data_IF_524356245588
#
_entry.id   IF_524356245588
#
_cell.length_a   1.000
_cell.length_b   1.000
_cell.length_c   1.000
_cell.angle_alpha   90.00
_cell.angle_beta   90.00
_cell.angle_gamma   90.00
#
_symmetry.space_group_name_H-M   'P 1'
#
loop_
_entity.id
_entity.type
_entity.pdbx_description
1 polymer ?
#
# COMPACT_ATOMS: atom_id res chain seq x y z
N UNK A 1 -11.79 -1.02 20.69
CA UNK A 1 -10.60 -1.15 19.76
C UNK A 1 -10.53 -1.89 18.77
N UNK A 2 -11.20 -2.24 17.71
CA UNK A 2 -10.87 -3.66 16.45
C UNK A 2 -9.40 -3.95 16.72
N UNK A 3 -9.29 -5.27 16.93
CA UNK A 3 -8.25 -5.69 16.82
C UNK A 3 -7.76 -5.74 15.44
N UNK A 4 -6.66 -5.12 14.85
CA UNK A 4 -6.46 -5.20 13.50
C UNK A 4 -5.03 -6.21 13.69
N UNK A 5 -5.19 -7.62 13.44
CA UNK A 5 -4.43 -8.29 13.61
C UNK A 5 -3.17 -8.30 12.99
N UNK A 6 -2.86 -7.99 11.87
CA UNK A 6 -1.23 -7.90 10.71
C UNK A 6 -1.23 -6.68 9.87
N UNK A 7 -0.10 -6.55 9.91
CA UNK A 7 0.05 -5.47 8.88
C UNK A 7 0.07 -5.97 7.50
N UNK A 8 -0.10 -5.02 6.39
CA UNK A 8 -0.31 -4.87 5.43
C UNK A 8 1.05 -5.99 4.63
N UNK A 9 2.23 -5.50 5.33
CA UNK A 9 3.63 -6.39 4.94
C UNK A 9 3.33 -7.29 5.37
N UNK A 10 2.69 -7.82 6.45
CA UNK A 10 2.62 -9.47 6.99
C UNK A 10 1.82 -10.18 5.91
N UNK A 11 0.88 -9.46 5.52
CA UNK A 11 0.25 -9.95 4.60
C UNK A 11 0.57 -10.35 3.16
N UNK A 12 1.15 -9.55 2.49
CA UNK A 12 2.25 -9.49 0.99
C UNK A 12 3.46 -10.40 1.29
N UNK A 13 3.83 -10.45 2.43
CA UNK A 13 5.49 -10.74 2.48
C UNK A 13 5.67 -11.95 2.99
N UNK A 14 5.20 -12.03 4.68
CA UNK A 14 4.93 -12.87 5.64
C UNK A 14 3.85 -14.56 5.05
N UNK A 15 2.89 -13.58 4.66
CA UNK A 15 1.74 -14.82 4.28
C UNK A 15 1.69 -15.07 2.98
N UNK A 16 1.97 -13.89 2.09
CA UNK A 16 1.86 -14.23 0.36
C UNK A 16 0.60 -14.05 0.02
N UNK A 17 -0.34 -13.46 0.65
CA UNK A 17 -1.53 -13.73 0.68
C UNK A 17 -1.72 -12.96 -0.84
N UNK A 18 -2.26 -13.46 -2.05
CA UNK A 18 -2.44 -12.53 -2.83
C UNK A 18 -3.53 -12.19 -3.54
N UNK A 19 -3.74 -10.50 -3.24
CA UNK A 19 -4.40 -9.55 -3.73
C UNK A 19 -4.89 -9.39 -5.29
N UNK A 20 -5.99 -9.60 -5.58
CA UNK A 20 -6.61 -8.85 -6.86
C UNK A 20 -6.20 -7.47 -7.23
N UNK A 21 -6.39 -7.25 -8.41
CA UNK A 21 -6.26 -6.20 -8.83
C UNK A 21 -7.41 -5.23 -8.42
N UNK A 22 -8.51 -5.34 -7.78
CA UNK A 22 -9.77 -4.65 -7.71
C UNK A 22 -8.95 -4.58 -5.67
N UNK A 23 -8.60 -5.19 -5.34
CA UNK A 23 -8.57 -5.35 -3.48
C UNK A 23 -7.14 -4.47 -3.33
N UNK A 24 -6.24 -4.97 -4.31
CA UNK A 24 -4.92 -3.74 -4.38
C UNK A 24 -5.19 -2.55 -5.23
N UNK A 25 -6.26 -1.78 -5.31
CA UNK A 25 -7.16 -0.29 -5.67
C UNK A 25 -7.67 0.27 -4.62
N UNK A 26 -8.52 -1.20 -3.69
CA UNK A 26 -8.92 -0.46 -2.50
C UNK A 26 -8.33 -0.23 -1.27
N UNK A 27 -7.48 -0.77 -1.43
CA UNK A 27 -6.35 -0.44 -0.08
C UNK A 27 -5.79 0.46 -0.38
N UNK A 28 -5.17 1.34 -1.81
CA UNK A 28 -4.57 2.14 -2.33
C UNK A 28 -5.83 3.50 -1.61
N UNK A 29 -6.94 3.49 -2.09
CA UNK A 29 -8.03 4.53 -2.10
C UNK A 29 -8.25 4.77 -0.88
N UNK A 30 -8.20 3.52 0.07
CA UNK A 30 -8.41 3.67 1.33
C UNK A 30 -6.67 4.48 2.43
N UNK A 31 -6.00 4.28 1.80
CA UNK A 31 -4.81 4.96 1.96
C UNK A 31 -4.76 6.39 1.81
N UNK A 32 -4.94 6.57 0.45
CA UNK A 32 -5.20 8.33 -0.49
C UNK A 32 -6.60 8.63 0.31
N UNK A 33 -7.34 8.27 0.93
CA UNK A 33 -8.55 9.03 1.59
C UNK A 33 -7.69 9.60 3.02
N UNK A 34 -7.37 8.63 3.72
CA UNK A 34 -6.62 8.81 5.19
C UNK A 34 -5.48 9.78 4.80
N UNK A 35 -4.56 10.21 3.95
CA UNK A 35 -3.67 10.87 3.78
C UNK A 35 -4.12 12.23 2.88
N UNK A 36 -5.63 12.33 1.82
CA UNK A 36 -6.13 13.59 2.23
C UNK A 36 -6.49 13.95 3.06
N UNK A 37 -7.52 13.43 3.98
CA UNK A 37 -7.72 14.18 5.40
C UNK A 37 -6.36 14.20 6.18
N UNK A 38 -5.33 13.92 6.38
CA UNK A 38 -3.92 14.27 6.55
C UNK A 38 -3.44 15.45 6.53
N UNK A 39 -3.49 15.56 5.01
CA UNK A 39 -3.13 16.99 3.62
C UNK A 39 -3.95 18.04 4.01
N UNK A 40 -5.31 18.04 4.38
CA UNK A 40 -6.19 19.37 4.37
C UNK A 40 -6.16 19.73 6.29
N UNK A 41 -5.86 19.07 7.46
CA UNK A 41 -5.23 19.27 8.21
C UNK A 41 -3.92 19.41 9.15
N UNK A 42 -3.32 19.88 7.94
CA UNK A 42 -1.89 20.26 7.31
C UNK A 42 -1.09 18.77 8.37
N UNK A 43 -1.08 18.01 8.54
CA UNK A 43 -0.16 17.30 9.12
C UNK A 43 0.31 16.21 8.00
N UNK A 44 2.03 15.99 8.08
CA UNK A 44 2.45 15.35 7.10
C UNK A 44 3.41 14.13 7.84
N UNK A 45 2.79 12.95 7.23
CA UNK A 45 2.84 11.52 8.14
C UNK A 45 4.58 11.34 7.71
N UNK A 46 4.90 11.32 6.68
CA UNK A 46 6.54 10.90 6.49
C UNK A 46 6.89 9.38 7.08
N UNK A 47 5.91 8.71 7.12
CA UNK A 47 6.48 6.86 7.41
C UNK A 47 5.02 6.45 6.74
N UNK A 48 5.00 6.56 5.14
CA UNK A 48 4.15 5.48 4.95
C UNK A 48 4.87 4.65 4.37
N UNK A 49 4.24 3.34 4.43
CA UNK A 49 4.82 2.10 3.76
C UNK A 49 3.93 0.82 4.57
N UNK A 50 4.24 -0.18 4.59
CA UNK A 50 3.06 -1.27 4.33
C UNK A 50 2.87 -1.81 5.71
N UNK A 51 4.40 -2.00 6.22
CA UNK A 51 4.50 -1.99 8.02
C UNK A 51 3.33 -0.75 8.76
N UNK A 52 2.78 -0.02 8.07
CA UNK A 52 2.15 1.38 8.88
C UNK A 52 0.57 1.00 8.46
N UNK A 53 0.22 -0.06 7.50
CA UNK A 53 -0.92 -0.34 6.99
C UNK A 53 -1.18 -1.21 7.93
N UNK A 54 -2.50 -1.18 8.72
CA UNK A 54 -3.41 -2.47 9.49
C UNK A 54 -4.36 -2.86 8.75
N UNK A 55 -4.57 -3.99 8.52
CA UNK A 55 -6.45 -4.64 7.97
C UNK A 55 -6.71 -4.92 8.72
N UNK A 56 -8.53 -4.05 8.56
CA UNK A 56 -9.37 -4.37 9.70
C UNK A 56 -10.01 -5.39 9.12
N UNK A 57 -10.77 -6.61 9.72
CA UNK A 57 -12.13 -7.16 9.32
C UNK A 57 -12.86 -6.47 8.76
N UNK A 58 -13.22 -7.20 7.47
CA UNK A 58 -14.13 -6.52 6.42
C UNK A 58 -13.10 -6.11 4.89
N UNK A 59 -11.68 -6.23 5.18
CA UNK A 59 -10.86 -5.37 4.49
C UNK A 59 -10.14 -3.81 4.35
N UNK A 60 -10.97 -3.05 5.24
CA UNK A 60 -10.58 -1.44 5.34
C UNK A 60 -9.32 -1.61 5.95
N UNK A 61 -8.12 -0.78 5.18
CA UNK A 61 -7.05 -0.78 5.38
C UNK A 61 -6.92 1.09 6.50
N UNK A 62 -6.17 1.04 7.47
CA UNK A 62 -6.43 1.94 8.23
C UNK A 62 -4.82 2.05 8.84
N UNK A 63 -4.48 3.52 8.22
CA UNK A 63 -2.81 4.17 8.17
C UNK A 63 -3.12 4.52 9.80
N UNK A 64 -1.46 3.89 10.13
CA UNK A 64 -1.38 3.74 11.99
C UNK A 64 0.40 4.36 11.93
N UNK A 65 0.58 4.59 13.28
CA UNK A 65 1.94 4.88 12.94
C UNK A 65 2.30 6.36 13.02
N UNK A 66 2.12 7.53 13.68
CA UNK A 66 2.10 9.06 13.53
C UNK A 66 3.76 9.33 14.46
N UNK A 67 4.18 8.43 14.72
CA UNK A 67 5.31 8.79 15.16
C UNK A 67 6.42 9.96 14.86
N UNK A 68 6.28 10.32 13.22
CA UNK A 68 7.39 11.26 12.75
C UNK A 68 6.45 12.68 12.46
N UNK A 69 5.27 12.90 12.56
CA UNK A 69 4.14 14.22 12.50
C UNK A 69 5.19 14.71 13.11
N UNK A 70 5.66 14.97 14.25
CA UNK A 70 6.37 15.80 15.47
C UNK A 70 7.61 15.55 15.31
N UNK A 71 8.77 15.08 14.77
CA UNK A 71 10.33 15.13 15.18
C UNK A 71 10.98 15.88 13.90
N UNK A 72 12.09 16.79 14.37
CA UNK A 72 12.57 17.52 13.42
C UNK A 72 13.78 16.75 12.95
N UNK A 73 14.05 15.38 13.19
CA UNK A 73 14.32 15.04 11.98
C UNK A 73 14.14 14.72 10.51
N UNK A 74 14.61 15.20 10.12
CA UNK A 74 14.35 14.63 8.61
C UNK A 74 14.48 13.46 7.78
N UNK A 75 15.12 12.59 8.15
CA UNK A 75 16.40 11.59 7.93
C UNK A 75 15.45 10.25 8.91
N UNK A 76 14.43 10.88 9.72
CA UNK A 76 13.54 9.84 10.55
C UNK A 76 12.80 9.08 9.84
N UNK A 77 12.55 7.47 9.68
CA UNK A 77 11.70 7.03 8.39
C UNK A 77 12.14 5.73 7.57
N UNK A 78 12.06 4.85 7.03
CA UNK A 78 12.11 3.75 6.45
C UNK A 78 13.03 4.32 5.00
N UNK A 79 14.00 4.44 4.60
CA UNK A 79 14.75 5.26 3.48
C UNK A 79 14.16 4.61 2.17
N UNK A 80 13.67 3.17 1.98
CA UNK A 80 13.22 2.68 0.86
C UNK A 80 11.62 3.69 0.26
N UNK A 81 11.34 3.93 1.03
CA UNK A 81 10.44 5.18 0.92
C UNK A 81 9.78 6.38 0.89
N UNK A 82 11.80 6.79 1.37
CA UNK A 82 11.63 8.03 1.40
C UNK A 82 11.70 9.05 0.02
N UNK A 83 11.19 10.01 -0.19
CA UNK A 83 11.52 10.95 -1.03
C UNK A 83 12.86 11.43 -1.12
N UNK A 84 13.35 11.65 -2.58
CA UNK A 84 14.86 12.41 -2.42
C UNK A 84 14.97 13.72 -1.65
N UNK A 85 14.46 14.53 -1.66
CA UNK A 85 14.37 15.73 -0.80
C UNK A 85 14.51 15.29 0.85
N UNK A 86 14.22 14.32 1.70
CA UNK A 86 14.42 14.31 2.64
C UNK A 86 15.92 13.09 2.83
N UNK A 87 16.08 12.44 1.99
CA UNK A 87 17.46 11.96 1.98
C UNK A 87 18.26 12.77 1.52
N UNK A 88 18.42 13.78 0.93
CA UNK A 88 19.22 14.81 0.99
C UNK A 88 19.33 15.73 2.02
N UNK A 89 18.11 15.77 3.02
CA UNK A 89 18.07 16.79 4.20
C UNK A 89 17.71 18.43 4.06
N UNK A 90 16.80 18.07 2.42
CA UNK A 90 16.44 19.65 1.98
C UNK A 90 15.34 20.06 2.65
N UNK A 91 14.71 21.07 1.86
CA UNK A 91 13.22 21.54 2.94
C UNK A 91 12.50 20.43 1.66
N UNK A 92 11.57 20.27 2.74
CA UNK A 92 10.41 19.53 1.86
C UNK A 92 8.72 20.23 2.45
N UNK A 93 8.28 19.20 1.83
CA UNK A 93 6.29 19.67 2.01
C UNK A 93 5.55 18.18 2.14
N UNK A 94 4.01 18.40 2.16
CA UNK A 94 3.44 17.04 2.10
C UNK A 94 3.73 16.46 0.61
N UNK A 95 4.34 16.44 -0.34
CA UNK A 95 4.61 15.64 -1.65
C UNK A 95 5.31 14.75 -0.96
N UNK A 96 6.16 14.76 -0.02
CA UNK A 96 7.09 13.41 0.24
C UNK A 96 6.38 12.43 0.63
N UNK A 97 4.96 12.45 1.07
CA UNK A 97 3.78 11.78 1.65
C UNK A 97 3.61 10.92 -0.18
N UNK A 98 3.04 11.99 -0.80
CA UNK A 98 2.72 11.17 -2.32
C UNK A 98 3.99 10.23 -3.11
N UNK A 99 5.20 10.68 -2.56
CA UNK A 99 6.61 10.05 -2.90
C UNK A 99 6.40 8.26 -2.65
N UNK A 100 6.39 8.44 -0.91
CA UNK A 100 6.79 7.15 -0.48
C UNK A 100 4.62 6.62 -0.87
N UNK A 101 3.52 7.61 -1.05
CA UNK A 101 2.68 6.36 -1.70
C UNK A 101 3.08 6.23 -2.90
N UNK A 102 3.91 6.27 -3.90
CA UNK A 102 4.30 5.95 -5.16
C UNK A 102 4.77 4.39 -4.78
N UNK A 103 5.96 4.15 -3.98
CA UNK A 103 6.65 3.27 -3.73
C UNK A 103 5.44 2.18 -3.14
N UNK A 104 4.06 2.40 -2.13
CA UNK A 104 3.61 1.76 -1.59
C UNK A 104 2.82 0.97 -2.64
N UNK A 105 1.84 1.61 -4.27
CA UNK A 105 1.89 1.49 -5.16
C UNK A 105 2.76 0.34 -6.04
N UNK A 106 3.61 0.82 -5.63
CA UNK A 106 4.71 -0.40 -6.07
C UNK A 106 4.94 -1.86 -5.58
N UNK A 107 4.87 -1.36 -4.17
CA UNK A 107 4.79 -2.85 -3.55
C UNK A 107 3.65 -3.18 -3.90
N UNK A 108 2.77 -3.12 -3.27
CA UNK A 108 1.17 -3.77 -3.86
C UNK A 108 0.99 -4.40 -5.14
N UNK A 109 1.45 -3.83 -6.29
CA UNK A 109 1.08 -4.22 -7.54
C UNK A 109 2.18 -5.60 -7.98
N UNK A 110 3.43 -4.95 -7.55
CA UNK A 110 4.43 -6.61 -7.30
C UNK A 110 5.14 -7.59 -6.42
N UNK A 111 4.40 -7.45 -5.73
CA UNK A 111 4.15 -7.83 -4.27
C UNK A 111 5.95 -8.41 -3.73
N UNK A 112 6.58 -7.78 -4.29
CA UNK A 112 8.07 -7.28 -4.19
C UNK A 112 8.44 -6.34 -2.48
N UNK A 113 8.81 -6.64 -2.32
CA UNK A 113 9.85 -5.66 -0.93
C UNK A 113 10.59 -4.58 -1.64
N UNK A 114 10.40 -3.34 -1.64
CA UNK A 114 11.39 -2.31 -2.42
C UNK A 114 12.69 -1.99 -1.72
N UNK A 115 13.10 -1.70 -3.37
CA UNK A 115 14.44 -2.00 -3.17
C UNK A 115 15.27 -3.56 -2.04
N UNK A 116 14.47 -4.79 -2.37
CA UNK A 116 15.28 -5.75 -1.94
C UNK A 116 17.03 -6.13 -2.38
N UNK A 117 17.37 -6.65 -1.11
CA UNK A 117 18.83 -6.55 -1.53
C UNK A 117 19.48 -5.57 -1.99
N UNK A 118 19.48 -4.36 -1.63
CA UNK A 118 20.08 -3.07 -1.72
C UNK A 118 20.22 -2.24 -0.03
N UNK A 119 21.63 -2.29 -0.16
CA UNK A 119 22.51 -1.57 0.99
C UNK A 119 21.53 0.21 1.27
N UNK A 120 21.57 0.38 1.98
CA UNK A 120 20.61 1.51 2.25
C UNK A 120 21.83 2.80 1.54
N UNK A 121 22.83 2.64 1.92
CA UNK A 121 23.65 3.97 1.30
C UNK A 121 23.10 3.72 -0.28
N UNK A 122 23.31 2.42 -1.29
CA UNK A 122 23.25 2.55 -2.20
C UNK A 122 21.43 2.57 -2.59
N UNK A 123 20.42 2.29 -1.61
CA UNK A 123 19.38 3.40 -2.13
C UNK A 123 19.21 4.78 -2.23
N UNK A 124 20.05 5.06 -1.53
CA UNK A 124 20.56 6.93 -1.03
C UNK A 124 20.64 7.09 -2.12
N UNK A 125 21.73 6.35 -2.73
CA UNK A 125 22.35 7.18 -3.85
C UNK A 125 21.64 7.01 -5.28
N UNK A 126 21.20 5.94 -5.62
CA UNK A 126 19.93 5.58 -6.70
C UNK A 126 18.63 6.70 -6.77
N UNK A 127 18.21 6.83 -5.10
CA UNK A 127 16.69 7.96 -5.13
C UNK A 127 17.06 9.15 -5.89
N UNK A 128 18.30 9.54 -5.29
CA UNK A 128 18.79 11.10 -4.99
C UNK A 128 19.36 11.50 -6.57
N UNK A 129 19.74 10.03 -7.47
CA UNK A 129 20.85 10.35 -8.74
C UNK A 129 18.80 10.31 -9.87
N UNK A 130 17.84 9.90 -9.02
CA UNK A 130 16.75 9.87 -10.06
C UNK A 130 16.55 8.67 -10.69
N UNK A 131 17.32 7.64 -9.92
CA UNK A 131 16.73 6.37 -10.74
C UNK A 131 15.70 5.73 -9.66
N UNK A 132 14.48 4.74 -10.73
CA UNK A 132 13.32 4.06 -9.84
C UNK A 132 13.27 3.13 -10.05
N UNK A 133 12.65 2.20 -9.31
CA UNK A 133 12.05 0.47 -9.33
C UNK A 133 11.41 0.67 -10.55
N UNK A 134 11.77 -0.54 -11.41
CA UNK A 134 10.90 -0.45 -12.41
C UNK A 134 9.45 -1.02 -12.46
N UNK A 135 8.88 -0.43 -13.27
CA UNK A 135 7.20 0.19 -12.79
C UNK A 135 6.90 -1.63 -13.21
N UNK A 136 5.80 -1.95 -12.70
CA UNK A 136 4.99 -3.35 -12.95
C UNK A 136 4.23 -3.16 -13.99
N UNK A 137 4.46 -4.27 -15.20
CA UNK A 137 3.39 -4.35 -16.29
C UNK A 137 2.28 -5.35 -16.32
N UNK A 138 2.31 -6.17 -15.87
CA UNK A 138 1.58 -7.45 -15.71
C UNK A 138 0.68 -7.26 -14.56
N UNK A 139 -0.18 -7.15 -15.43
CA UNK A 139 -1.99 -7.97 -14.80
C UNK A 139 -1.69 -5.92 -13.60
N UNK A 140 -1.32 -5.03 -14.07
CA UNK A 140 -1.32 -3.34 -13.57
C UNK A 140 -1.92 -2.64 -14.93
N UNK A 141 -3.29 -1.73 -14.13
CA UNK A 141 -3.86 -0.73 -14.67
C UNK A 141 -2.78 0.08 -15.13
N UNK A 142 -3.03 0.56 -16.54
CA UNK A 142 -1.90 1.33 -17.49
C UNK A 142 -1.99 2.78 -16.39
N UNK A 143 -3.16 3.20 -15.97
CA UNK A 143 -3.68 4.37 -14.90
C UNK A 143 -2.71 4.07 -13.71
N UNK A 144 -2.74 2.77 -12.87
CA UNK A 144 -1.86 2.85 -11.62
C UNK A 144 -0.23 2.89 -12.38
N UNK A 145 0.15 2.29 -13.55
CA UNK A 145 1.48 2.69 -13.68
C UNK A 145 1.92 4.46 -13.62
N UNK A 146 1.14 4.70 -14.54
CA UNK A 146 1.40 6.47 -14.36
C UNK A 146 1.44 7.25 -13.07
N UNK A 147 0.83 6.28 -12.50
CA UNK A 147 0.21 7.19 -10.98
C UNK A 147 1.48 6.54 -9.93
N UNK A 148 2.20 5.14 -10.29
CA UNK A 148 3.12 5.27 -9.40
C UNK A 148 4.79 6.02 -9.92
N UNK A 149 4.48 6.63 -11.55
CA UNK A 149 5.69 7.30 -12.13
C UNK A 149 5.20 8.76 -12.05
N UNK A 150 3.57 9.23 -11.81
CA UNK A 150 3.96 10.74 -11.05
C UNK A 150 4.38 10.67 -9.84
N UNK A 151 3.87 9.53 -9.06
CA UNK A 151 4.03 9.82 -7.32
C UNK A 151 5.24 9.94 -6.88
N UNK A 152 6.71 9.34 -7.89
CA UNK A 152 7.53 9.07 -7.73
C UNK A 152 8.72 10.01 -8.71
N UNK A 153 8.04 11.19 -8.41
CA UNK A 153 8.97 12.04 -9.69
C UNK A 153 9.79 13.14 -8.94
N UNK A 154 10.51 13.35 -9.37
CA UNK A 154 12.24 13.89 -9.06
C UNK A 154 11.79 14.98 -8.59
N UNK A 155 11.50 15.77 -9.37
CA UNK A 155 10.72 17.31 -8.94
C UNK A 155 9.23 17.49 -7.79
N UNK A 156 9.67 17.51 -6.36
CA UNK A 156 8.48 17.43 -6.10
C UNK A 156 6.87 18.14 -6.34
N UNK A 157 7.34 18.86 -6.98
CA UNK A 157 6.20 20.12 -7.45
C UNK A 157 5.01 19.37 -8.71
N UNK A 158 5.89 18.32 -9.29
CA UNK A 158 5.32 17.62 -10.42
C UNK A 158 4.79 16.75 -9.87
N UNK A 159 4.65 16.07 -8.98
CA UNK A 159 3.72 15.38 -8.18
C UNK A 159 2.08 15.28 -7.97
N UNK A 160 1.27 14.50 -7.93
CA UNK A 160 -0.16 14.63 -8.08
C UNK A 160 -0.38 15.23 -6.69
N UNK A 161 -1.93 15.23 -6.14
CA UNK A 161 -2.15 15.88 -4.80
C UNK A 161 -3.25 14.80 -4.63
N UNK A 162 -3.16 14.28 -3.47
CA UNK A 162 -4.15 12.86 -2.69
C UNK A 162 -5.51 13.65 -3.51
N UNK A 163 -6.47 14.11 -3.73
CA UNK A 163 -7.27 14.70 -4.01
C UNK A 163 -7.45 14.09 -5.55
N UNK A 164 -5.78 14.70 -6.41
CA UNK A 164 -5.84 14.18 -7.88
C UNK A 164 -5.83 12.95 -7.99
N UNK A 165 -4.97 12.27 -7.12
CA UNK A 165 -5.20 10.46 -6.85
C UNK A 165 -6.43 9.69 -6.67
N UNK A 166 -7.22 10.14 -6.11
CA UNK A 166 -8.64 9.79 -5.43
C UNK A 166 -9.64 9.67 -6.82
N UNK A 167 -9.53 10.91 -7.75
CA UNK A 167 -9.99 10.65 -8.73
C UNK A 167 -9.99 9.54 -9.35
N UNK A 168 -8.67 8.85 -9.99
CA UNK A 168 -8.13 8.14 -11.22
C UNK A 168 -8.53 6.78 -9.98
N UNK A 169 -8.23 6.87 -9.16
CA UNK A 169 -8.53 5.47 -8.09
C UNK A 169 -10.24 5.15 -8.06
N UNK A 170 -10.75 6.05 -7.78
CA UNK A 170 -12.15 6.18 -7.80
C UNK A 170 -12.90 5.94 -9.31
N UNK A 171 -12.45 5.99 -10.44
CA UNK A 171 -12.74 6.20 -11.18
C UNK A 171 -12.07 4.18 -11.66
N UNK A 172 -11.25 4.17 -11.04
CA UNK A 172 -10.88 2.50 -11.76
C UNK A 172 -11.61 1.41 -10.93
N UNK A 173 -12.33 2.16 -9.97
CA UNK A 173 -12.70 1.05 -8.71
C UNK A 173 -14.19 0.99 -9.50
N UNK A 174 -14.43 1.77 -10.32
CA UNK A 174 -16.43 2.14 -11.05
C UNK A 174 -16.43 1.27 -12.06
N UNK A 175 -15.03 1.19 -12.59
CA UNK A 175 -14.82 0.28 -13.73
C UNK A 175 -14.43 -0.97 -13.69
N UNK A 176 -13.94 -1.27 -12.97
CA UNK A 176 -13.47 -3.07 -12.26
C UNK A 176 -14.75 -3.66 -11.83
N UNK A 177 -14.74 -4.80 -12.41
CA UNK A 177 -15.85 -6.04 -12.53
C UNK A 177 -15.32 -6.31 -10.43
N UNK A 178 -16.45 -5.90 -9.31
CA UNK A 178 -16.54 -6.04 -7.97
C UNK A 178 -16.33 -8.00 -8.47
N UNK A 179 -15.15 -8.29 -8.23
CA UNK A 179 -15.29 -9.80 -8.11
C UNK A 179 -15.97 -10.65 -6.39
N UNK A 180 -17.18 -11.25 -7.30
CA UNK A 180 -18.09 -11.73 -5.91
C UNK A 180 -16.78 -12.22 -4.82
N UNK A 181 -17.23 -11.99 -3.91
CA UNK A 181 -16.41 -13.07 -2.49
C UNK A 181 -16.26 -13.76 -2.65
N UNK A 182 -15.25 -14.46 -3.34
CA UNK A 182 -14.73 -15.91 -2.33
C UNK A 182 -14.64 -15.83 -0.97
N UNK A 183 -15.68 -16.62 -0.67
CA UNK A 183 -15.81 -16.93 0.81
C UNK A 183 -14.23 -17.87 1.58
N UNK A 184 -13.39 -16.88 1.68
CA UNK A 184 -12.57 -17.18 2.13
C UNK A 184 -12.03 -17.71 3.57
N UNK A 185 -13.55 -18.61 3.91
CA UNK A 185 -13.87 -19.19 5.27
C UNK A 185 -14.53 -20.06 5.38
N UNK A 186 -15.12 -20.73 4.13
CA UNK A 186 -15.50 -21.86 3.86
C UNK A 186 -14.77 -22.91 3.62
N UNK A 187 -13.63 -23.78 4.70
CA UNK A 187 -13.48 -24.71 4.78
C UNK A 187 -14.10 -25.47 5.97
N UNK A 188 -14.99 -25.84 5.86
CA UNK A 188 -15.23 -27.40 6.75
C UNK A 188 -16.11 -28.28 5.30
N UNK A 189 -15.98 -28.73 4.54
CA UNK A 189 -16.53 -29.75 3.57
C UNK A 189 -16.22 -31.07 4.27
N UNK A 190 -16.68 -31.18 5.66
CA UNK A 190 -16.87 -32.30 6.24
C UNK A 190 -18.39 -33.07 6.00
N UNK A 191 -18.53 -33.31 4.76
CA UNK A 191 -20.08 -34.47 4.97
C UNK A 191 -19.61 -35.76 4.26
N UNK A 192 -19.72 -36.39 5.06
CA UNK A 192 -19.86 -38.14 5.08
C UNK A 192 -19.36 -39.01 4.93
N UNK A 193 -18.87 -39.71 6.01
CA UNK A 193 -19.13 -41.24 6.00
C UNK A 193 -19.14 -42.20 7.44
N UNK A 194 -20.37 -41.45 8.21
CA UNK A 194 -21.04 -41.33 9.57
C UNK A 194 -22.26 -41.54 9.84
N UNK A 195 -23.26 -41.06 8.42
CA UNK A 195 -24.58 -41.24 8.57
C UNK A 195 -25.07 -42.29 7.90
N UNK A 196 -24.47 -43.15 7.24
CA UNK A 196 -24.72 -44.59 6.78
C UNK A 196 -25.10 -45.92 8.36
N UNK A 197 -24.49 -45.50 9.46
CA UNK A 197 -24.11 -46.62 10.23
C UNK A 197 -25.28 -46.45 11.35
N UNK A 198 -26.66 -45.45 11.32
CA UNK A 198 -27.37 -45.56 12.56
C UNK A 198 -28.59 -45.12 12.24
N UNK A 199 -28.84 -45.83 11.15
CA UNK A 199 -30.61 -45.91 10.99
C UNK A 199 -30.98 -47.04 9.88
N UNK A 200 -30.07 -48.62 9.54
CA UNK A 200 -30.20 -49.63 9.61
C UNK A 200 -30.75 -50.60 10.77
N UNK A 201 -31.50 -50.03 11.55
CA UNK A 201 -31.56 -51.19 12.68
C UNK A 201 -32.83 -50.74 13.61
N UNK A 202 -34.34 -50.90 13.01
CA UNK A 202 -35.08 -51.83 13.47
C UNK A 202 -36.52 -52.49 12.26
#
# INVERSE_FOLDING_TARGET
MELCQNSLFDMLHEQRLEFTAYERVQIANDVACAMQYLHENKIIHRDIKSHNLLVAPGGIVKLCDFGLVKTKNTQAGTPAYMAPELLENASFNKSVDVYAFGILLWELFTGEVPFAGYEIPDIITQVTSGNRLRVPTVDTPVEIRRMIEDCWAQDPKARPSFPDILVVLDGLLKDMPQQSEVDLLAEDGGGDALDDILFSGK
#
